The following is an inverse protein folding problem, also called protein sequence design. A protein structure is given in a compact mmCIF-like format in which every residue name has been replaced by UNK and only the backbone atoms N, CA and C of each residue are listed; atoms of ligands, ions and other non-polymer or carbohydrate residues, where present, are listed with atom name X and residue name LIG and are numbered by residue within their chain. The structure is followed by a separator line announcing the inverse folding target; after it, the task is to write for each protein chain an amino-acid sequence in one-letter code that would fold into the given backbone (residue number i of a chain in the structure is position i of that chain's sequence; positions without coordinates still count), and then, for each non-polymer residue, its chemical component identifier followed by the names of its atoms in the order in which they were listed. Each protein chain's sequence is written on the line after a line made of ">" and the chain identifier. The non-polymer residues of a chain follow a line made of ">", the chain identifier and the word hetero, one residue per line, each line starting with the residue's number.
data_IF_266264227078
#
_entry.id   IF_266264227078
#
_cell.length_a   1.000
_cell.length_b   1.000
_cell.length_c   1.000
_cell.angle_alpha   90.00
_cell.angle_beta   90.00
_cell.angle_gamma   90.00
#
_symmetry.space_group_name_H-M   'P 1'
#
loop_
_entity.id
_entity.type
_entity.pdbx_description
1 polymer ?
#
# COMPACT_ATOMS: atom_id res chain seq x y z
N UNK A 1 -71.96 -43.29 -35.02
CA UNK A 1 -70.29 -43.69 -35.88
C UNK A 1 -69.09 -42.62 -35.68
N UNK A 2 -69.03 -42.45 -34.60
CA UNK A 2 -67.68 -41.53 -34.21
C UNK A 2 -67.08 -41.65 -33.09
N UNK A 3 -66.55 -42.63 -32.60
CA UNK A 3 -65.64 -42.67 -31.37
C UNK A 3 -64.52 -44.06 -31.83
N UNK A 4 -63.75 -43.50 -31.96
CA UNK A 4 -62.27 -44.43 -32.01
C UNK A 4 -61.38 -43.54 -32.58
N UNK A 5 -60.75 -42.45 -31.70
CA UNK A 5 -59.56 -42.14 -32.82
C UNK A 5 -59.18 -41.11 -31.36
N UNK A 6 -59.19 -41.14 -29.81
CA UNK A 6 -58.60 -40.32 -29.22
C UNK A 6 -57.96 -40.37 -28.16
N UNK A 7 -57.24 -42.54 -28.26
CA UNK A 7 -56.48 -42.74 -27.18
C UNK A 7 -55.23 -43.14 -27.54
N UNK A 8 -54.42 -42.44 -28.99
CA UNK A 8 -52.92 -42.78 -29.26
C UNK A 8 -51.94 -41.36 -29.28
N UNK A 9 -52.63 -40.46 -28.62
CA UNK A 9 -51.77 -39.16 -28.89
C UNK A 9 -51.53 -38.89 -27.12
N UNK A 10 -51.48 -39.45 -26.06
CA UNK A 10 -51.29 -38.83 -25.12
C UNK A 10 -50.15 -40.21 -24.17
N UNK A 11 -49.54 -40.78 -25.47
CA UNK A 11 -47.98 -41.33 -24.36
C UNK A 11 -46.48 -41.44 -25.21
N UNK A 12 -46.34 -40.35 -26.37
CA UNK A 12 -45.38 -39.76 -26.28
C UNK A 12 -44.82 -38.49 -25.53
N UNK A 13 -45.73 -37.80 -24.94
CA UNK A 13 -44.94 -36.38 -24.18
C UNK A 13 -44.59 -36.79 -22.96
N UNK A 14 -44.78 -37.59 -22.44
CA UNK A 14 -43.76 -37.76 -21.26
C UNK A 14 -42.73 -38.73 -20.88
N UNK A 15 -41.67 -38.67 -21.64
CA UNK A 15 -40.49 -39.18 -21.70
C UNK A 15 -39.61 -37.45 -22.09
N UNK A 16 -40.00 -36.72 -22.55
CA UNK A 16 -38.88 -35.87 -22.91
C UNK A 16 -38.42 -34.70 -21.17
N UNK A 17 -39.41 -34.61 -20.34
CA UNK A 17 -39.56 -33.94 -19.48
C UNK A 17 -38.28 -34.48 -18.34
N UNK A 18 -37.28 -35.08 -18.11
CA UNK A 18 -36.82 -35.87 -17.28
C UNK A 18 -35.35 -35.19 -17.31
N UNK A 19 -34.69 -34.53 -18.33
CA UNK A 19 -33.16 -35.12 -18.40
C UNK A 19 -33.21 -32.55 -18.60
N UNK A 20 -32.90 -32.26 -17.35
CA UNK A 20 -32.43 -30.58 -17.45
C UNK A 20 -32.63 -29.83 -16.06
N UNK A 21 -32.69 -30.90 -14.88
CA UNK A 21 -32.42 -30.17 -13.65
C UNK A 21 -30.90 -30.73 -12.75
N UNK A 22 -30.41 -31.00 -13.45
CA UNK A 22 -29.20 -30.96 -12.67
C UNK A 22 -28.65 -29.26 -12.28
N UNK A 23 -29.35 -29.15 -11.51
CA UNK A 23 -29.32 -27.80 -10.39
C UNK A 23 -27.73 -28.09 -9.81
N UNK A 24 -26.81 -27.87 -10.41
CA UNK A 24 -25.41 -27.88 -9.73
C UNK A 24 -25.68 -27.41 -8.63
N UNK A 25 -26.28 -28.14 -7.08
CA UNK A 25 -25.97 -27.46 -6.10
C UNK A 25 -24.28 -27.41 -6.00
N UNK A 26 -24.26 -25.70 -6.02
CA UNK A 26 -22.70 -25.77 -5.09
C UNK A 26 -22.60 -26.13 -3.98
N UNK A 27 -22.39 -27.11 -4.06
CA UNK A 27 -21.71 -27.76 -2.59
C UNK A 27 -20.94 -26.72 -1.94
N UNK A 28 -21.21 -26.33 -0.99
CA UNK A 28 -20.67 -25.59 -0.08
C UNK A 28 -19.37 -25.90 0.39
N UNK A 29 -18.67 -25.89 -0.69
CA UNK A 29 -16.97 -26.52 -1.09
C UNK A 29 -16.37 -25.45 0.52
N UNK A 30 -15.49 -26.73 0.88
CA UNK A 30 -14.70 -26.02 1.84
C UNK A 30 -14.08 -24.32 1.19
N UNK A 31 -14.27 -23.46 1.70
CA UNK A 31 -13.29 -22.33 1.20
C UNK A 31 -12.05 -22.24 2.14
N UNK A 32 -10.60 -21.51 1.22
CA UNK A 32 -10.11 -21.50 1.49
C UNK A 32 -10.04 -19.89 2.27
N UNK A 33 -9.88 -19.93 4.00
CA UNK A 33 -9.62 -18.21 4.75
C UNK A 33 -8.38 -17.94 4.59
N UNK A 34 -8.73 -16.27 4.24
CA UNK A 34 -7.23 -15.54 4.16
C UNK A 34 -8.13 -14.33 5.22
N UNK A 35 -7.18 -14.14 5.54
CA UNK A 35 -6.73 -12.46 6.60
C UNK A 35 -6.77 -11.35 5.98
N UNK A 36 -7.65 -10.53 5.87
CA UNK A 36 -6.85 -9.08 5.08
C UNK A 36 -6.86 -7.71 6.47
N UNK A 37 -6.09 -6.90 6.79
CA UNK A 37 -5.74 -6.33 7.56
C UNK A 37 -5.70 -4.87 7.43
N UNK A 38 -6.63 -3.77 7.91
CA UNK A 38 -6.08 -2.29 7.50
C UNK A 38 -6.64 -1.58 8.38
N UNK A 39 -6.35 0.00 8.20
CA UNK A 39 -7.20 0.95 9.01
C UNK A 39 -8.30 1.31 8.71
N UNK A 40 -9.56 0.95 9.06
CA UNK A 40 -10.59 1.47 8.16
C UNK A 40 -11.44 2.60 9.01
N UNK A 41 -11.13 2.55 10.14
CA UNK A 41 -11.95 3.61 10.92
C UNK A 41 -10.93 4.63 11.60
N UNK A 42 -11.44 5.23 11.96
CA UNK A 42 -10.40 6.28 13.25
C UNK A 42 -10.08 5.84 14.05
N UNK A 43 -8.85 6.51 14.85
CA UNK A 43 -7.99 7.37 14.93
C UNK A 43 -7.19 6.88 13.84
N UNK A 44 -6.85 5.59 13.19
CA UNK A 44 -6.43 5.32 11.87
C UNK A 44 -6.50 6.42 10.37
N UNK A 45 -5.38 6.04 9.39
CA UNK A 45 -6.03 6.51 8.26
C UNK A 45 -7.18 6.15 7.38
N UNK A 46 -8.26 5.82 7.89
CA UNK A 46 -9.39 5.64 7.41
C UNK A 46 -9.85 5.69 5.70
N UNK A 47 -8.99 6.24 5.14
CA UNK A 47 -9.01 7.16 4.09
C UNK A 47 -8.11 6.26 2.60
N UNK A 48 -7.32 5.80 3.59
CA UNK A 48 -6.12 5.03 3.29
C UNK A 48 -6.54 3.44 2.67
N UNK A 49 -6.97 3.04 4.12
CA UNK A 49 -7.43 1.74 4.48
C UNK A 49 -7.95 1.00 3.58
N UNK A 50 -9.40 1.38 2.88
CA UNK A 50 -9.90 1.25 2.13
C UNK A 50 -9.64 0.83 0.73
N UNK A 51 -8.92 2.06 0.33
CA UNK A 51 -7.77 1.97 -0.59
C UNK A 51 -7.29 0.39 -1.23
N UNK A 52 -6.55 0.35 0.26
CA UNK A 52 -5.07 -1.32 -0.03
C UNK A 52 -5.95 -2.69 0.27
N UNK A 53 -7.39 -2.35 0.76
CA UNK A 53 -8.43 -3.57 1.00
C UNK A 53 -9.02 -3.80 -0.31
N UNK A 54 -9.38 -2.83 -1.32
CA UNK A 54 -9.96 -2.97 -2.39
C UNK A 54 -8.91 -3.43 -3.62
N UNK A 55 -7.59 -3.41 -3.26
CA UNK A 55 -6.55 -4.60 -3.69
C UNK A 55 -6.78 -6.22 -3.08
N UNK A 56 -6.68 -6.35 -2.15
CA UNK A 56 -6.78 -7.20 -1.75
C UNK A 56 -7.99 -8.42 -2.36
N UNK A 57 -9.40 -7.61 -2.26
CA UNK A 57 -10.91 -8.02 -2.55
C UNK A 57 -10.69 -8.65 -4.24
N UNK A 58 -10.13 -7.45 -4.77
CA UNK A 58 -10.03 -7.56 -6.65
C UNK A 58 -9.17 -8.73 -6.65
N UNK A 59 -7.77 -9.04 -5.79
CA UNK A 59 -7.13 -10.08 -6.40
C UNK A 59 -7.72 -11.41 -5.46
N UNK A 60 -8.48 -11.70 -4.81
CA UNK A 60 -9.00 -12.33 -4.69
C UNK A 60 -10.14 -12.77 -5.73
N UNK A 61 -11.26 -11.73 -6.20
CA UNK A 61 -12.00 -12.23 -6.98
C UNK A 61 -11.45 -12.51 -8.61
N UNK A 62 -10.33 -12.35 -8.73
CA UNK A 62 -9.60 -12.71 -10.11
C UNK A 62 -9.64 -13.81 -9.81
N UNK A 63 -8.81 -14.79 -8.93
CA UNK A 63 -8.42 -16.00 -8.40
C UNK A 63 -9.54 -17.00 -8.42
N UNK A 64 -10.63 -16.17 -7.80
CA UNK A 64 -12.36 -16.93 -7.73
C UNK A 64 -12.45 -16.93 -9.12
N UNK A 65 -12.76 -16.16 -9.85
CA UNK A 65 -12.88 -15.92 -11.62
C UNK A 65 -11.86 -17.05 -11.68
N UNK A 66 -10.77 -17.27 -11.77
CA UNK A 66 -10.26 -18.31 -12.73
C UNK A 66 -10.39 -19.88 -11.98
N UNK A 67 -11.35 -20.18 -10.48
CA UNK A 67 -11.74 -20.60 -10.45
C UNK A 67 -11.25 -21.90 -8.96
N UNK A 68 -10.75 -20.39 -8.38
CA UNK A 68 -9.83 -20.52 -7.09
C UNK A 68 -8.18 -21.02 -6.63
N UNK A 69 -8.00 -21.38 -5.73
CA UNK A 69 -6.48 -21.53 -5.10
C UNK A 69 -6.99 -23.52 -5.07
N UNK A 70 -6.20 -24.07 -5.63
CA UNK A 70 -5.94 -25.46 -5.03
C UNK A 70 -7.48 -26.40 -5.43
N UNK A 71 -8.48 -25.65 -6.52
CA UNK A 71 -10.02 -25.75 -6.72
C UNK A 71 -10.26 -25.59 -5.51
N UNK A 72 -10.44 -24.70 -4.60
CA UNK A 72 -11.21 -23.89 -3.87
C UNK A 72 -11.47 -22.68 -3.98
N UNK A 73 -12.97 -21.69 -3.58
CA UNK A 73 -12.84 -20.82 -3.25
C UNK A 73 -12.08 -19.75 -1.95
N UNK A 74 -11.83 -18.90 -2.86
CA UNK A 74 -10.65 -17.73 -1.51
C UNK A 74 -12.22 -17.22 -0.65
N UNK A 75 -12.14 -17.11 1.02
CA UNK A 75 -13.25 -16.36 1.55
C UNK A 75 -12.02 -15.06 1.96
N UNK A 76 -12.17 -14.26 1.72
CA UNK A 76 -11.42 -12.88 2.58
C UNK A 76 -11.89 -12.31 3.76
N UNK A 77 -11.16 -12.47 4.56
CA UNK A 77 -12.12 -12.33 5.95
C UNK A 77 -11.24 -10.67 6.56
N UNK A 78 -12.16 -9.48 6.25
CA UNK A 78 -11.16 -8.35 6.56
C UNK A 78 -11.69 -7.54 7.95
N UNK A 79 -10.35 -7.27 8.59
CA UNK A 79 -10.32 -6.61 10.15
C UNK A 79 -9.96 -5.68 9.94
N UNK A 80 -10.66 -4.52 10.95
CA UNK A 80 -10.29 -2.61 10.99
C UNK A 80 -9.35 -2.85 12.01
N UNK A 81 -8.28 -2.61 12.10
CA UNK A 81 -7.16 -2.13 12.85
C UNK A 81 -7.23 -1.06 13.80
N UNK A 82 -8.01 -0.17 12.97
CA UNK A 82 -8.01 1.44 13.53
C UNK A 82 -6.56 2.15 13.57
N UNK A 83 -6.02 1.63 13.10
CA UNK A 83 -4.20 2.09 13.05
C UNK A 83 -3.87 2.49 14.56
N UNK A 84 -4.52 0.88 15.30
CA UNK A 84 -4.04 1.07 16.67
C UNK A 84 -3.17 -0.41 16.85
N UNK A 85 -1.65 -0.42 17.52
CA UNK A 85 -0.86 -1.85 17.66
C UNK A 85 -1.88 -2.81 18.23
N UNK A 86 -2.64 -2.34 19.80
CA UNK A 86 -3.21 -3.18 20.56
C UNK A 86 -4.78 -4.31 19.59
N UNK A 87 -4.68 -3.29 18.90
CA UNK A 87 -5.78 -3.52 18.18
C UNK A 87 -5.63 -4.11 17.07
N UNK A 88 -4.57 -4.19 16.40
CA UNK A 88 -3.80 -4.85 15.22
C UNK A 88 -3.42 -6.50 16.12
N UNK A 89 -2.98 -6.40 17.21
CA UNK A 89 -2.84 -7.93 17.47
C UNK A 89 -4.06 -8.53 17.78
N UNK A 90 -5.22 -7.71 18.22
CA UNK A 90 -6.32 -8.37 18.90
C UNK A 90 -6.96 -9.31 17.30
N UNK A 91 -7.31 -8.27 16.22
CA UNK A 91 -7.94 -8.33 15.42
C UNK A 91 -6.85 -9.89 14.91
N UNK A 92 -5.66 -9.63 14.80
CA UNK A 92 -4.78 -10.91 14.00
C UNK A 92 -4.93 -12.18 15.27
N UNK A 93 -5.01 -12.22 16.04
CA UNK A 93 -5.41 -13.59 17.00
C UNK A 93 -6.93 -13.92 16.91
N UNK A 94 -8.07 -13.05 16.60
CA UNK A 94 -9.17 -13.24 16.21
C UNK A 94 -8.88 -14.30 15.04
N UNK A 95 -8.72 -13.48 13.58
CA UNK A 95 -8.14 -13.93 12.73
C UNK A 95 -7.68 -15.65 12.92
N UNK A 96 -6.52 -15.87 13.31
CA UNK A 96 -6.00 -17.16 13.14
C UNK A 96 -7.01 -18.10 14.39
N UNK A 97 -7.46 -17.90 15.45
CA UNK A 97 -8.32 -18.60 16.69
C UNK A 97 -9.71 -18.95 16.42
N UNK A 98 -10.38 -18.02 16.07
CA UNK A 98 -11.60 -17.88 15.89
C UNK A 98 -12.02 -18.40 14.22
N UNK A 99 -11.53 -17.23 13.45
CA UNK A 99 -11.61 -17.71 12.15
C UNK A 99 -10.81 -18.45 10.88
N UNK A 100 -9.76 -19.00 11.86
CA UNK A 100 -8.99 -20.29 10.82
C UNK A 100 -8.13 -19.65 9.56
N UNK A 101 -8.23 -18.76 9.78
CA UNK A 101 -6.91 -18.27 8.42
C UNK A 101 -5.96 -18.83 8.39
N UNK A 102 -5.53 -19.27 7.01
CA UNK A 102 -4.41 -20.17 6.91
C UNK A 102 -2.72 -18.85 6.20
N UNK A 103 -3.38 -18.00 6.15
CA UNK A 103 -2.58 -16.62 5.79
C UNK A 103 -3.15 -15.79 5.84
N UNK A 104 -2.04 -14.50 5.79
CA UNK A 104 -3.06 -13.11 5.85
C UNK A 104 -1.95 -12.12 4.60
N UNK A 105 -2.79 -10.97 4.42
CA UNK A 105 -2.09 -9.85 3.78
C UNK A 105 -2.73 -8.57 3.90
N UNK A 106 -2.09 -7.20 4.14
CA UNK A 106 -2.51 -6.03 4.17
C UNK A 106 -1.27 -5.06 4.98
N UNK A 107 -2.38 -4.74 6.21
CA UNK A 107 -1.61 -3.71 6.92
C UNK A 107 -0.86 -2.35 6.19
N UNK A 108 -1.31 -1.40 7.23
CA UNK A 108 -1.19 0.18 6.32
C UNK A 108 0.14 0.50 7.36
N UNK A 109 -0.43 0.85 8.69
CA UNK A 109 0.68 1.52 9.64
C UNK A 109 1.60 0.54 10.27
N UNK A 110 2.68 1.28 9.94
CA UNK A 110 4.51 0.20 10.59
C UNK A 110 4.17 -0.26 11.70
N UNK A 111 3.74 0.63 12.93
CA UNK A 111 3.95 0.19 14.61
C UNK A 111 2.48 -0.75 14.70
N UNK A 112 1.71 -0.97 13.83
CA UNK A 112 0.32 -1.96 14.13
C UNK A 112 1.08 -3.21 13.12
N UNK A 113 1.34 -2.85 11.85
CA UNK A 113 1.95 -4.29 11.41
C UNK A 113 3.42 -5.21 12.58
N UNK A 114 3.62 -3.82 13.07
CA UNK A 114 4.96 -4.66 13.98
C UNK A 114 4.11 -5.00 15.11
N UNK A 115 2.82 -4.58 15.61
CA UNK A 115 2.90 -5.49 16.77
C UNK A 115 1.37 -6.83 16.25
N UNK A 116 1.37 -7.09 14.92
CA UNK A 116 1.16 -7.96 13.93
C UNK A 116 1.63 -8.85 13.63
N UNK A 117 2.91 -8.82 13.38
CA UNK A 117 4.07 -9.66 12.95
C UNK A 117 4.28 -10.68 14.05
N UNK A 118 4.28 -9.82 15.36
CA UNK A 118 4.68 -10.77 16.37
C UNK A 118 3.34 -11.97 16.76
N UNK A 119 2.28 -11.61 16.38
CA UNK A 119 1.84 -12.97 16.74
C UNK A 119 1.38 -13.34 15.36
N UNK A 120 1.70 -13.06 14.43
CA UNK A 120 1.68 -13.86 13.24
C UNK A 120 3.29 -15.26 13.51
N UNK A 121 3.81 -14.67 13.91
CA UNK A 121 5.25 -15.32 14.19
C UNK A 121 4.88 -16.60 15.30
N UNK A 122 3.88 -16.16 16.48
CA UNK A 122 3.48 -16.62 17.50
C UNK A 122 3.04 -18.20 16.98
N UNK A 123 2.11 -17.85 15.94
CA UNK A 123 1.18 -19.04 15.46
C UNK A 123 1.99 -19.74 14.64
N UNK A 124 3.06 -19.16 13.79
CA UNK A 124 3.85 -19.83 12.71
C UNK A 124 3.07 -19.26 11.08
N UNK A 125 1.94 -18.07 10.97
CA UNK A 125 1.33 -18.29 9.98
C UNK A 125 1.81 -17.06 8.98
N UNK A 126 1.87 -17.22 7.84
CA UNK A 126 2.28 -16.82 6.83
C UNK A 126 1.62 -15.05 6.58
N UNK A 127 2.33 -13.91 6.88
CA UNK A 127 1.92 -12.52 6.32
C UNK A 127 2.63 -12.07 5.50
N UNK A 128 1.66 -11.57 4.32
CA UNK A 128 2.56 -10.71 3.43
C UNK A 128 1.89 -9.06 3.64
N UNK A 129 3.04 -8.20 4.81
CA UNK A 129 2.94 -6.90 4.06
C UNK A 129 2.26 -6.27 3.04
N UNK A 130 1.73 -5.17 3.10
CA UNK A 130 0.40 -4.96 1.93
C UNK A 130 1.26 -3.26 1.73
N UNK A 131 1.48 -2.56 2.85
CA UNK A 131 1.80 -1.46 2.85
C UNK A 131 2.21 -0.31 4.09
N UNK A 132 3.06 -1.46 4.90
CA UNK A 132 3.94 -1.03 6.32
C UNK A 132 5.57 -0.98 5.79
N UNK A 133 6.20 0.22 5.85
CA UNK A 133 7.33 0.36 5.83
C UNK A 133 8.79 1.22 6.12
N UNK A 134 8.30 0.77 7.88
CA UNK A 134 9.25 0.92 8.28
C UNK A 134 10.11 -0.74 8.03
N UNK A 135 11.62 0.08 7.80
CA UNK A 135 12.37 -1.08 8.13
C UNK A 135 12.24 -2.14 8.76
N UNK A 136 12.17 -1.72 10.53
CA UNK A 136 12.34 -3.08 11.31
C UNK A 136 11.77 -3.73 11.34
N UNK A 137 10.41 -3.78 10.45
CA UNK A 137 10.03 -4.87 10.44
C UNK A 137 10.36 -6.48 9.93
N UNK A 138 11.40 -6.22 8.82
CA UNK A 138 11.88 -7.67 8.69
C UNK A 138 13.53 -7.75 8.91
N UNK A 139 13.53 -6.76 10.44
CA UNK A 139 14.88 -7.20 10.75
C UNK A 139 15.23 -8.17 11.69
N UNK A 140 14.03 -8.49 12.15
CA UNK A 140 13.83 -9.76 13.15
C UNK A 140 13.89 -11.29 12.27
N UNK A 141 13.78 -11.40 11.06
CA UNK A 141 14.42 -12.26 10.44
C UNK A 141 13.41 -13.53 10.76
N UNK A 142 11.89 -12.75 10.79
CA UNK A 142 10.87 -14.17 10.64
C UNK A 142 10.35 -14.89 9.75
N UNK A 143 10.27 -16.00 9.91
CA UNK A 143 10.42 -16.88 8.33
C UNK A 143 8.79 -16.74 7.58
N UNK A 144 8.00 -16.24 8.33
CA UNK A 144 5.95 -15.64 8.65
C UNK A 144 6.30 -14.62 7.50
N UNK A 145 7.14 -13.71 7.44
CA UNK A 145 6.88 -12.24 7.42
C UNK A 145 7.76 -11.82 5.78
N UNK A 146 6.51 -11.63 4.61
CA UNK A 146 7.34 -11.33 3.86
C UNK A 146 6.33 -9.45 3.09
N UNK A 147 7.69 -8.81 2.66
CA UNK A 147 6.61 -7.59 2.06
C UNK A 147 7.12 -7.49 0.62
N UNK A 148 5.74 -6.72 -0.12
CA UNK A 148 5.87 -6.04 -1.31
C UNK A 148 5.80 -5.05 -1.77
N UNK A 149 5.43 -4.16 -0.16
CA UNK A 149 5.64 -2.65 -0.36
C UNK A 149 7.09 -2.65 -0.21
N UNK A 150 6.66 -0.92 -0.52
CA UNK A 150 8.20 -0.43 -0.40
C UNK A 150 9.06 -0.63 1.27
N UNK A 151 9.91 0.16 1.55
CA UNK A 151 11.03 -0.04 2.33
C UNK A 151 11.47 1.62 2.65
N UNK A 152 11.38 2.18 4.20
CA UNK A 152 11.89 3.59 4.38
C UNK A 152 13.30 3.90 3.83
N UNK A 153 14.11 2.65 3.95
CA UNK A 153 15.20 3.42 3.90
C UNK A 153 15.45 3.39 2.03
N UNK A 154 15.25 3.02 1.06
CA UNK A 154 14.78 2.98 -0.15
C UNK A 154 13.63 4.55 -0.56
N UNK A 155 13.52 4.49 0.03
CA UNK A 155 12.87 6.49 -0.15
C UNK A 155 13.73 7.42 0.48
N UNK A 156 13.85 6.83 1.71
CA UNK A 156 15.37 8.05 2.24
C UNK A 156 16.06 8.63 0.97
N UNK A 157 16.89 7.38 0.50
CA UNK A 157 17.87 7.54 -0.36
C UNK A 157 17.39 7.85 -1.53
N UNK A 158 16.46 7.99 -2.32
CA UNK A 158 15.91 8.76 -2.95
C UNK A 158 15.50 10.25 -2.69
N UNK A 159 15.39 10.77 -1.66
CA UNK A 159 14.55 11.95 -1.10
C UNK A 159 16.30 12.49 -1.23
N UNK A 160 17.51 12.25 -0.29
CA UNK A 160 18.81 12.49 -0.57
C UNK A 160 19.18 12.77 -1.78
N UNK A 161 18.98 11.75 -2.83
CA UNK A 161 19.90 11.79 -3.93
C UNK A 161 19.33 12.78 -4.82
N UNK A 162 18.10 13.13 -4.54
CA UNK A 162 17.08 14.33 -5.48
C UNK A 162 17.45 15.40 -4.55
N UNK A 163 17.58 15.48 -3.12
CA UNK A 163 18.14 17.18 -2.59
C UNK A 163 19.58 17.38 -3.35
N UNK A 164 20.57 16.30 -3.10
CA UNK A 164 21.96 16.74 -3.20
C UNK A 164 22.18 16.68 -4.91
N UNK A 165 20.98 16.31 -5.88
CA UNK A 165 21.28 16.33 -7.27
C UNK A 165 20.90 17.69 -7.97
N UNK A 166 20.02 18.65 -6.77
CA UNK A 166 19.63 20.02 -6.91
C UNK A 166 20.21 21.14 -6.19
N UNK A 167 21.57 20.05 -5.70
CA UNK A 167 22.25 21.53 -4.53
C UNK A 167 21.96 22.03 -3.00
N UNK A 168 20.49 20.82 -2.92
CA UNK A 168 20.06 21.27 -1.52
C UNK A 168 21.10 21.34 -0.46
N UNK A 169 21.23 22.30 0.41
CA UNK A 169 22.01 22.06 1.62
C UNK A 169 21.76 21.82 2.93
N UNK A 170 20.60 22.55 2.90
CA UNK A 170 19.74 22.56 4.43
C UNK A 170 18.43 21.59 4.30
N UNK A 171 18.27 20.50 4.85
CA UNK A 171 16.44 20.07 4.89
C UNK A 171 16.60 19.60 6.40
N UNK A 172 14.93 19.87 6.77
CA UNK A 172 14.52 19.58 7.65
C UNK A 172 13.35 18.88 8.01
N UNK A 173 12.91 17.59 8.86
CA UNK A 173 11.89 17.09 9.12
C UNK A 173 10.99 16.96 10.20
N UNK A 174 9.26 17.41 9.87
CA UNK A 174 8.96 16.63 10.49
C UNK A 174 7.69 15.41 10.41
N UNK A 175 7.90 14.45 11.64
CA UNK A 175 8.37 12.76 11.24
C UNK A 175 7.16 12.61 13.05
N UNK A 176 6.22 11.64 12.51
CA UNK A 176 5.35 11.24 13.54
C UNK A 176 5.87 10.45 14.79
N UNK A 177 5.45 10.39 15.88
CA UNK A 177 5.85 9.83 16.88
C UNK A 177 5.68 8.36 16.72
N UNK A 178 6.15 7.43 15.58
CA UNK A 178 5.36 5.96 15.12
C UNK A 178 6.96 5.05 14.84
N UNK A 179 6.79 3.81 14.77
CA UNK A 179 7.63 3.10 13.76
C UNK A 179 8.49 3.55 12.85
N UNK A 180 7.34 3.87 11.92
CA UNK A 180 7.46 4.94 10.57
C UNK A 180 8.32 6.46 10.47
N UNK A 181 7.39 7.13 11.26
CA UNK A 181 7.70 8.48 11.28
C UNK A 181 9.22 8.35 11.68
N UNK A 182 9.70 7.99 12.91
CA UNK A 182 11.09 8.44 13.60
C UNK A 182 12.11 7.38 12.54
N UNK A 183 11.61 5.56 11.66
CA UNK A 183 12.50 4.98 10.81
C UNK A 183 12.86 6.09 9.89
N UNK A 184 11.68 6.25 9.00
CA UNK A 184 11.88 7.17 7.92
C UNK A 184 13.39 8.66 8.64
N UNK A 185 13.22 9.41 9.51
CA UNK A 185 14.48 10.12 9.47
C UNK A 185 15.25 9.76 9.83
N UNK A 186 15.57 9.13 11.09
CA UNK A 186 17.14 8.11 11.05
C UNK A 186 17.66 7.28 9.44
N UNK A 187 16.68 6.95 8.81
CA UNK A 187 16.69 6.75 7.35
C UNK A 187 17.40 7.93 6.41
N UNK A 188 16.96 9.02 6.89
CA UNK A 188 17.62 9.77 5.78
C UNK A 188 18.59 10.81 6.26
N UNK A 189 19.12 10.82 7.54
CA UNK A 189 20.46 10.73 8.29
C UNK A 189 21.71 9.55 8.15
N UNK A 190 20.68 8.21 7.75
CA UNK A 190 21.88 7.61 7.33
C UNK A 190 22.33 7.49 5.55
N UNK A 191 21.12 7.51 4.97
CA UNK A 191 20.96 8.10 3.17
C UNK A 191 22.05 8.94 3.18
N UNK A 192 22.22 10.33 3.49
CA UNK A 192 23.05 11.43 3.89
C UNK A 192 24.38 10.81 4.15
N UNK A 193 24.58 10.33 4.85
CA UNK A 193 26.13 9.82 4.96
C UNK A 193 26.45 8.86 4.08
N UNK A 194 25.35 7.86 3.59
CA UNK A 194 25.68 6.19 2.65
C UNK A 194 26.42 7.43 1.57
N UNK A 195 25.35 8.16 0.91
CA UNK A 195 25.64 9.14 -0.10
C UNK A 195 26.75 10.66 -0.14
N UNK A 196 27.43 9.93 0.63
CA UNK A 196 28.53 11.35 0.89
C UNK A 196 27.67 13.21 0.46
N UNK A 197 26.57 13.36 1.03
CA UNK A 197 25.24 14.01 0.73
C UNK A 197 25.81 15.28 1.68
N UNK A 198 26.17 16.47 1.28
CA UNK A 198 26.66 17.52 1.90
C UNK A 198 25.19 18.43 1.97
N UNK A 199 24.68 17.83 2.94
CA UNK A 199 22.74 18.01 3.15
C UNK A 199 23.31 17.77 5.36
N UNK A 200 22.85 19.38 5.84
CA UNK A 200 22.38 19.83 7.02
C UNK A 200 20.90 18.89 7.51
N UNK A 201 21.32 17.96 8.33
CA UNK A 201 19.80 17.75 8.60
C UNK A 201 19.15 17.59 9.53
N UNK A 202 18.14 18.11 10.39
CA UNK A 202 17.63 17.58 11.43
C UNK A 202 16.17 17.45 11.25
N UNK A 203 15.52 16.67 12.54
CA UNK A 203 13.85 16.39 12.34
C UNK A 203 13.27 16.73 14.01
N UNK A 204 12.07 16.97 13.95
CA UNK A 204 11.41 17.00 15.08
C UNK A 204 10.39 15.68 14.81
N UNK A 205 10.10 14.78 16.07
CA UNK A 205 9.08 14.22 16.36
C UNK A 205 7.53 14.72 16.94
N UNK A 206 6.46 14.69 16.17
CA UNK A 206 5.18 15.44 16.39
C UNK A 206 4.53 14.13 16.68
N UNK A 207 3.64 14.82 17.51
CA UNK A 207 2.31 13.62 17.65
C UNK A 207 1.36 13.83 16.82
N UNK A 208 0.88 13.00 15.66
CA UNK A 208 -0.39 12.75 14.65
C UNK A 208 -1.17 12.90 14.96
N UNK A 209 -1.65 13.53 15.81
CA UNK A 209 -3.04 13.99 16.63
C UNK A 209 -3.13 15.04 16.68
N UNK A 210 -2.09 15.92 16.63
CA UNK A 210 -2.13 17.43 17.21
C UNK A 210 -2.79 18.28 16.31
N UNK A 211 -3.51 19.32 16.23
CA UNK A 211 -4.14 20.28 16.01
C UNK A 211 -3.45 21.53 15.75
N UNK A 212 -2.43 21.75 16.30
CA UNK A 212 -1.53 23.07 16.08
C UNK A 212 -0.01 22.72 15.80
N UNK A 213 0.38 22.91 14.58
CA UNK A 213 1.91 22.56 14.31
C UNK A 213 2.73 24.48 14.15
N UNK A 214 2.16 25.03 14.24
CA UNK A 214 2.69 26.35 13.51
C UNK A 214 3.93 27.28 14.59
N UNK A 215 3.93 26.68 16.18
CA UNK A 215 4.84 26.85 16.63
C UNK A 215 6.16 26.10 16.27
N UNK A 216 6.03 25.04 15.91
CA UNK A 216 7.46 24.23 15.21
C UNK A 216 7.95 24.85 13.75
N UNK A 217 6.46 24.74 12.54
CA UNK A 217 7.22 25.49 11.48
C UNK A 217 7.42 26.68 11.59
N UNK A 218 6.86 27.43 12.69
CA UNK A 218 7.57 29.02 12.79
C UNK A 218 9.13 29.10 13.20
N UNK A 219 9.40 27.87 13.93
CA UNK A 219 11.16 27.84 14.60
C UNK A 219 11.66 27.06 13.38
N UNK A 220 11.32 26.83 12.73
CA UNK A 220 11.81 26.49 11.39
C UNK A 220 11.64 27.18 10.38
N UNK A 221 11.12 27.97 10.02
CA UNK A 221 11.14 29.11 9.03
C UNK A 221 12.22 30.21 9.54
N UNK A 222 11.84 30.40 11.21
CA UNK A 222 12.93 31.76 11.69
C UNK A 222 14.18 31.63 11.75
N UNK A 223 14.52 30.18 12.72
CA UNK A 223 16.18 29.34 12.69
C UNK A 223 16.14 28.58 12.35
N UNK A 224 15.72 27.80 11.46
CA UNK A 224 16.33 26.61 10.81
C UNK A 224 16.83 26.91 9.35
N UNK A 225 15.88 27.55 8.87
CA UNK A 225 15.13 28.24 7.79
C UNK A 225 16.25 27.19 6.66
N UNK A 226 14.95 25.75 6.49
CA UNK A 226 15.57 24.75 5.25
C UNK A 226 15.00 24.46 4.37
N UNK A 227 15.60 24.86 3.07
CA UNK A 227 15.63 24.60 1.93
C UNK A 227 14.59 23.57 1.53
N UNK A 228 14.39 22.40 2.04
CA UNK A 228 13.57 21.34 2.17
C UNK A 228 12.70 21.17 3.09
N UNK A 229 11.01 21.38 3.64
CA UNK A 229 10.49 20.27 4.53
C UNK A 229 10.48 19.23 4.30
N UNK A 230 10.39 18.28 4.79
CA UNK A 230 9.68 16.52 4.51
C UNK A 230 9.04 16.48 5.72
N UNK A 231 7.89 16.29 5.67
CA UNK A 231 6.60 15.46 6.22
C UNK A 231 6.66 14.28 6.23
N UNK A 232 6.49 13.17 7.27
CA UNK A 232 6.59 12.16 7.28
C UNK A 232 5.43 12.05 8.11
N UNK A 233 4.11 12.25 8.32
CA UNK A 233 3.05 12.30 9.30
C UNK A 233 1.98 12.00 8.41
N UNK A 234 1.16 11.27 8.62
CA UNK A 234 0.18 10.52 8.14
C UNK A 234 -0.82 11.22 8.10
N UNK A 235 -1.97 11.07 6.90
CA UNK A 235 -3.73 12.02 7.66
C UNK A 235 -3.97 11.62 8.83
N UNK A 236 -4.60 12.41 9.54
CA UNK A 236 -4.84 13.98 9.17
C UNK A 236 -3.64 15.03 9.29
N UNK A 237 -2.83 14.80 10.01
CA UNK A 237 -1.73 15.79 10.46
C UNK A 237 -0.73 15.98 9.13
N UNK A 238 -0.86 15.27 8.59
CA UNK A 238 0.60 15.48 7.36
C UNK A 238 -0.68 16.96 6.85
N UNK A 239 -1.83 16.85 6.02
CA UNK A 239 -2.35 17.62 5.65
C UNK A 239 -2.48 19.13 6.14
N UNK A 240 -2.50 18.70 7.36
CA UNK A 240 -2.94 20.63 8.70
C UNK A 240 -1.56 20.77 8.74
N UNK A 241 -0.94 20.33 8.58
CA UNK A 241 0.95 20.99 8.63
C UNK A 241 1.18 21.38 7.44
N UNK A 242 0.71 21.15 6.08
CA UNK A 242 1.25 21.20 4.73
C UNK A 242 0.30 22.90 4.73
N UNK A 243 -1.02 22.86 5.33
CA UNK A 243 -1.94 23.81 5.62
C UNK A 243 -1.07 25.10 6.31
N UNK A 244 -1.10 24.69 7.70
CA UNK A 244 -0.34 25.71 8.38
C UNK A 244 1.10 26.06 7.62
N UNK A 245 1.71 25.27 7.41
CA UNK A 245 3.10 25.88 6.65
C UNK A 245 2.79 26.78 5.41
N UNK A 246 1.48 26.89 4.60
CA UNK A 246 1.23 27.55 3.49
C UNK A 246 0.68 28.92 4.07
N UNK A 247 -0.29 28.70 4.98
CA UNK A 247 -0.83 30.00 6.00
C UNK A 247 0.45 31.18 6.24
N UNK A 248 1.40 30.52 7.05
CA UNK A 248 2.25 31.18 7.47
C UNK A 248 3.51 31.71 6.77
N UNK A 249 3.00 31.12 5.53
CA UNK A 249 4.10 31.13 4.47
C UNK A 249 5.51 31.19 4.57
N UNK A 250 5.38 29.42 5.09
CA UNK A 250 7.15 28.94 5.11
C UNK A 250 7.39 27.58 3.66
N UNK A 251 6.25 27.02 3.84
CA UNK A 251 6.25 26.02 2.70
C UNK A 251 4.99 25.64 2.30
N UNK A 252 4.85 25.31 0.93
CA UNK A 252 5.89 25.69 -0.43
C UNK A 252 6.29 27.10 -0.55
N UNK A 253 7.36 27.24 -0.50
CA UNK A 253 7.78 28.64 -0.90
C UNK A 253 9.24 28.84 -1.98
N UNK A 254 10.08 29.95 -2.42
CA UNK A 254 10.90 30.02 -3.33
C UNK A 254 12.06 29.65 -2.08
N UNK A 255 11.95 29.47 -1.20
CA UNK A 255 13.11 29.18 -0.06
C UNK A 255 13.06 27.90 0.13
N UNK A 256 11.74 27.51 0.72
CA UNK A 256 11.74 25.78 0.88
C UNK A 256 10.32 25.84 0.49
N UNK A 257 10.93 24.22 -0.32
CA UNK A 257 10.14 23.18 -1.01
C UNK A 257 9.86 22.67 0.21
N UNK A 258 8.31 21.75 -0.03
CA UNK A 258 7.39 20.76 0.66
C UNK A 258 7.77 19.44 -0.13
N UNK A 259 8.16 18.58 0.83
CA UNK A 259 8.05 17.21 0.32
C UNK A 259 7.70 15.78 1.41
N UNK A 260 6.19 15.91 0.66
CA UNK A 260 5.12 14.51 1.20
C UNK A 260 5.94 13.10 1.52
N UNK A 261 6.54 13.26 2.24
CA UNK A 261 7.16 11.79 2.73
C UNK A 261 6.22 10.40 2.57
N UNK A 262 4.59 10.80 2.88
CA UNK A 262 3.78 9.43 3.25
C UNK A 262 3.34 9.10 1.98
N UNK A 263 3.52 9.98 1.04
CA UNK A 263 2.93 10.00 -0.65
C UNK A 263 1.04 10.19 0.16
N UNK A 264 0.48 10.51 0.15
CA UNK A 264 -1.20 10.83 0.72
C UNK A 264 -1.27 11.87 0.13
N UNK A 265 -0.58 12.50 -0.68
CA UNK A 265 -1.05 13.50 -2.02
C UNK A 265 -1.54 12.98 -2.81
N UNK A 266 -0.84 11.88 -3.10
CA UNK A 266 -1.25 11.19 -4.63
C UNK A 266 -2.67 10.57 -4.57
N UNK A 267 -3.27 11.03 -3.55
CA UNK A 267 -4.93 10.69 -3.26
C UNK A 267 -5.49 12.10 -3.72
N UNK A 268 -5.70 12.49 -5.05
CA UNK A 268 -5.44 13.78 -5.23
C UNK A 268 -6.90 14.30 -5.06
N UNK A 269 -7.88 13.49 -5.34
CA UNK A 269 -9.35 14.08 -4.72
C UNK A 269 -9.30 14.40 -3.66
N UNK A 270 -8.98 13.75 -2.10
CA UNK A 270 -8.92 14.02 -1.26
C UNK A 270 -7.89 15.05 -0.63
N UNK A 271 -6.75 15.05 -1.06
CA UNK A 271 -5.75 15.72 -0.75
C UNK A 271 -6.16 17.52 -1.29
N UNK A 272 -6.61 17.62 -2.63
CA UNK A 272 -7.32 18.90 -3.31
C UNK A 272 -8.16 19.68 -2.39
N UNK A 273 -9.31 18.41 -2.12
CA UNK A 273 -10.46 18.93 -1.49
C UNK A 273 -9.73 19.50 -0.06
N UNK A 274 -9.11 18.69 0.59
CA UNK A 274 -8.07 19.30 2.27
C UNK A 274 -7.02 20.32 1.88
N UNK A 275 -6.34 20.80 1.28
CA UNK A 275 -5.43 21.41 1.17
C UNK A 275 -5.51 22.60 0.10
N UNK A 276 -6.48 22.44 -0.75
CA UNK A 276 -5.99 23.40 -1.68
C UNK A 276 -5.22 23.87 -2.56
N UNK A 277 -5.27 25.63 -2.52
CA UNK A 277 -3.85 26.12 -3.34
C UNK A 277 -2.67 25.51 -1.80
N UNK A 278 -2.89 25.70 -1.01
CA UNK A 278 -1.69 24.71 -0.54
C UNK A 278 -0.83 23.64 -0.82
N UNK A 279 -1.57 22.65 -1.90
CA UNK A 279 -0.76 21.93 -2.22
C UNK A 279 0.07 22.29 -3.31
N UNK A 280 0.21 23.01 -4.00
CA UNK A 280 0.89 23.54 -5.13
C UNK A 280 2.08 23.56 -4.72
N UNK A 281 3.04 22.71 -6.28
CA UNK A 281 4.21 22.90 -5.41
C UNK A 281 4.93 22.08 -4.87
N UNK A 282 3.95 21.35 -4.14
CA UNK A 282 4.09 20.18 -3.34
C UNK A 282 5.35 18.81 -3.97
N UNK A 283 6.65 17.84 -3.53
CA UNK A 283 6.84 17.20 -4.16
C UNK A 283 6.02 15.58 -3.44
N UNK A 284 6.46 14.36 -3.90
CA UNK A 284 5.92 13.37 -3.64
C UNK A 284 6.97 12.17 -3.35
N UNK A 285 7.19 11.43 -2.19
CA UNK A 285 7.90 10.41 -2.32
C UNK A 285 6.89 9.23 -2.41
N UNK A 286 6.88 8.39 -3.64
CA UNK A 286 5.67 7.34 -4.07
C UNK A 286 6.60 6.10 -4.63
N UNK A 287 5.64 4.62 -4.23
CA UNK A 287 5.77 3.91 -4.44
C UNK A 287 5.32 3.10 -5.72
N UNK A 288 4.65 4.33 -6.54
CA UNK A 288 4.14 4.06 -8.18
C UNK A 288 3.77 5.79 -8.14
N UNK A 289 4.09 6.26 -9.52
CA UNK A 289 3.37 7.51 -10.54
C UNK A 289 2.73 7.05 -11.36
N UNK A 290 1.58 7.99 -11.39
CA UNK A 290 0.14 7.18 -12.49
C UNK A 290 0.86 7.43 -13.90
N UNK A 291 1.97 8.44 -14.20
CA UNK A 291 2.13 9.03 -15.46
C UNK A 291 3.59 8.09 -16.09
N UNK A 292 3.63 6.99 -14.92
CA UNK A 292 4.99 5.62 -15.64
C UNK A 292 3.76 4.20 -15.92
N UNK A 293 4.48 3.93 -17.08
CA UNK A 293 3.40 2.99 -17.61
C UNK A 293 4.08 2.04 -16.95
N UNK A 294 2.78 0.62 -16.30
CA UNK A 294 3.02 -0.47 -14.84
C UNK A 294 3.81 -1.52 -16.19
N UNK A 295 3.01 -2.95 -15.32
CA UNK A 295 3.19 -3.90 -16.19
C UNK A 295 1.68 -4.32 -17.16
N UNK A 296 1.40 -4.76 -17.67
CA UNK A 296 0.45 -5.41 -18.54
C UNK A 296 -1.12 -6.02 -17.09
N UNK A 297 -0.38 -6.19 -16.28
CA UNK A 297 -1.29 -7.02 -15.01
C UNK A 297 -1.75 -5.58 -14.71
N UNK A 298 -0.83 -3.82 -14.07
CA UNK A 298 -0.90 -3.34 -13.58
C UNK A 298 -1.92 -2.21 -14.19
N UNK A 299 -1.28 -1.88 -15.82
CA UNK A 299 -2.48 -1.66 -16.47
C UNK A 299 -3.68 -2.03 -16.02
N UNK A 300 -3.99 -3.10 -16.46
CA UNK A 300 -5.54 -3.15 -16.20
C UNK A 300 -6.42 -3.09 -14.85
N UNK A 301 -5.43 -3.28 -13.54
CA UNK A 301 -6.04 -2.62 -12.34
C UNK A 301 -6.10 -1.20 -12.46
N UNK A 302 -4.90 -0.65 -13.16
CA UNK A 302 -5.24 0.87 -13.06
C UNK A 302 -6.85 1.11 -13.76
N UNK A 303 -6.75 0.47 -15.34
CA UNK A 303 -7.95 0.71 -16.21
C UNK A 303 -9.60 0.10 -15.40
N UNK A 304 -9.54 -0.84 -14.10
CA UNK A 304 -10.26 -1.33 -13.61
C UNK A 304 -11.04 -0.32 -12.75
N UNK A 305 -9.48 0.58 -12.15
CA UNK A 305 -9.78 1.36 -10.90
C UNK A 305 -10.69 2.65 -11.67
N UNK A 306 -10.14 3.26 -12.81
CA UNK A 306 -10.68 4.32 -13.54
C UNK A 306 -11.73 4.14 -13.80
N UNK A 307 -11.96 3.34 -14.62
CA UNK A 307 -13.96 2.86 -14.89
C UNK A 307 -14.64 2.95 -13.50
N UNK A 308 -14.39 2.75 -12.23
CA UNK A 308 -15.10 2.00 -11.51
C UNK A 308 -15.08 3.59 -10.46
N UNK A 309 -14.32 4.37 -10.23
CA UNK A 309 -13.84 5.82 -9.95
C UNK A 309 -14.06 7.29 -10.35
N UNK A 310 -13.68 7.13 -11.71
CA UNK A 310 -13.84 8.13 -12.96
C UNK A 310 -12.23 8.99 -12.13
N UNK A 311 -11.41 8.45 -11.90
CA UNK A 311 -9.91 8.75 -11.22
C UNK A 311 -8.83 8.06 -11.42
N UNK A 312 -7.29 8.70 -11.58
CA UNK A 312 -6.24 7.74 -11.19
C UNK A 312 -5.89 6.92 -10.04
N UNK A 313 -5.49 5.98 -9.62
CA UNK A 313 -5.56 4.90 -8.76
C UNK A 313 -4.36 5.74 -7.85
N UNK A 314 -4.49 5.70 -6.60
CA UNK A 314 -3.10 6.03 -5.55
C UNK A 314 -2.30 4.36 -5.74
N UNK A 315 -1.13 4.60 -4.99
CA UNK A 315 -0.08 3.12 -4.65
C UNK A 315 -1.00 1.62 -4.02
N UNK A 316 -1.67 2.43 -2.93
CA UNK A 316 -2.54 1.39 -1.96
C UNK A 316 -3.42 0.02 -3.14
N UNK A 317 -3.99 0.64 -3.80
CA UNK A 317 -4.83 -0.65 -4.40
C UNK A 317 -3.88 -1.53 -5.40
N UNK A 318 -2.97 -1.12 -6.14
CA UNK A 318 -2.00 -1.77 -6.89
C UNK A 318 -0.78 -2.48 -5.28
N UNK A 319 -0.77 -1.94 -4.47
CA UNK A 319 0.21 -2.87 -3.70
C UNK A 319 -0.34 -3.97 -2.39
N UNK A 320 -1.79 -3.42 -1.98
CA UNK A 320 -3.10 -4.41 -1.86
C UNK A 320 -3.24 -5.64 -2.77
N UNK A 321 -3.03 -5.81 -3.87
CA UNK A 321 -3.47 -6.13 -4.97
C UNK A 321 -2.26 -7.51 -5.31
N UNK A 322 -0.62 -6.77 -5.43
CA UNK A 322 0.67 -7.41 -5.46
C UNK A 322 0.89 -8.24 -3.97
N UNK A 323 0.32 -8.08 -2.91
CA UNK A 323 0.45 -8.99 -1.75
C UNK A 323 -0.13 -9.74 -1.60
N UNK A 324 -1.58 -10.05 -2.09
CA UNK A 324 -2.57 -10.59 -2.08
C UNK A 324 -2.03 -12.01 -3.73
N UNK A 325 -2.14 -11.48 -4.45
CA UNK A 325 -1.78 -11.54 -5.16
C UNK A 325 -0.55 -12.92 -5.20
N UNK A 326 0.65 -12.30 -4.79
CA UNK A 326 1.51 -13.06 -4.05
C UNK A 326 1.27 -14.47 -3.15
N UNK A 327 0.55 -13.94 -2.06
CA UNK A 327 -0.05 -14.86 -1.05
C UNK A 327 -0.72 -15.57 -1.97
N UNK A 328 -1.55 -16.03 -2.77
CA UNK A 328 -2.58 -16.70 -3.45
C UNK A 328 -1.65 -17.70 -4.29
N UNK A 329 -0.90 -16.64 -5.13
CA UNK A 329 -0.07 -17.76 -6.16
C UNK A 329 0.85 -18.79 -5.40
N UNK A 330 1.51 -18.53 -4.01
CA UNK A 330 2.14 -19.04 -3.04
C UNK A 330 1.77 -20.19 -2.80
N UNK A 331 0.51 -20.01 -2.41
CA UNK A 331 -0.73 -21.00 -1.70
C UNK A 331 -0.52 -22.36 -3.07
N UNK A 332 -1.41 -21.85 -4.18
CA UNK A 332 -1.23 -22.46 -5.32
C UNK A 332 0.21 -23.73 -5.79
N UNK A 333 0.88 -22.72 -5.96
CA UNK A 333 2.07 -23.23 -6.03
C UNK A 333 2.97 -24.05 -4.91
N UNK A 334 2.37 -24.21 -3.30
CA UNK A 334 2.65 -24.81 -2.74
C UNK A 334 1.98 -26.31 -2.93
N UNK A 335 0.76 -26.65 -3.46
CA UNK A 335 -0.30 -27.08 -3.64
C UNK A 335 -1.20 -27.56 -2.13
N UNK A 336 -0.68 -26.82 -0.83
CA UNK A 336 -0.97 -27.28 0.49
C UNK A 336 -1.16 -25.67 1.20
N UNK A 337 -2.75 -26.27 1.88
CA UNK A 337 -2.67 -24.58 3.01
C UNK A 337 -1.58 -24.63 4.30
N UNK A 338 -0.77 -25.82 4.17
CA UNK A 338 0.19 -25.68 5.62
C UNK A 338 1.20 -24.86 5.25
N UNK A 339 1.00 -23.85 6.90
CA UNK A 339 2.22 -22.62 6.82
C UNK A 339 3.62 -22.62 6.31
N UNK A 340 4.43 -23.85 6.72
CA UNK A 340 5.62 -24.26 6.17
C UNK A 340 5.75 -24.63 4.56
N UNK A 341 4.81 -25.03 4.20
CA UNK A 341 4.62 -25.33 2.55
C UNK A 341 4.30 -23.88 1.65
N UNK A 342 3.59 -22.86 2.58
CA UNK A 342 3.55 -21.59 2.02
C UNK A 342 4.76 -20.44 2.17
N UNK A 343 4.95 -20.48 3.09
CA UNK A 343 6.41 -19.98 3.06
C UNK A 343 7.54 -20.16 2.49
N UNK A 344 7.73 -21.61 2.23
CA UNK A 344 8.63 -21.83 1.30
C UNK A 344 8.37 -21.66 0.31
N UNK A 345 6.97 -21.51 -0.53
CA UNK A 345 6.63 -21.37 -1.67
C UNK A 345 6.39 -19.70 -1.84
N UNK A 346 6.72 -18.80 -0.87
CA UNK A 346 7.01 -18.06 -0.75
C UNK A 346 8.30 -17.14 -1.32
N UNK A 347 9.24 -18.07 -0.32
CA UNK A 347 10.87 -17.49 -0.90
C UNK A 347 10.85 -18.23 -1.92
N UNK A 348 10.40 -18.92 -2.89
CA UNK A 348 10.83 -19.20 -3.55
C UNK A 348 9.86 -18.48 -5.05
N UNK A 349 9.15 -17.54 -4.54
CA UNK A 349 8.27 -16.85 -5.19
C UNK A 349 8.99 -16.10 -6.83
N UNK A 350 8.83 -16.65 -7.85
CA UNK A 350 8.71 -14.92 -8.58
C UNK A 350 7.59 -15.14 -9.51
N UNK A 351 7.06 -13.75 -9.63
CA UNK A 351 5.89 -13.39 -10.52
C UNK A 351 6.00 -12.05 -11.12
N UNK A 352 5.54 -11.48 -12.27
CA UNK A 352 5.27 -10.70 -12.10
C UNK A 352 3.85 -10.07 -11.56
N UNK A 353 4.13 -8.56 -10.73
CA UNK A 353 3.02 -8.03 -10.02
C UNK A 353 2.64 -6.68 -10.83
N UNK A 354 1.79 -5.98 -10.41
CA UNK A 354 1.16 -4.57 -10.99
C UNK A 354 2.28 -3.59 -11.46
N UNK A 355 3.20 -3.85 -10.81
CA UNK A 355 4.80 -2.47 -10.47
C UNK A 355 5.99 -2.85 -11.08
N UNK A 356 5.84 -4.48 -11.33
CA UNK A 356 7.03 -5.12 -11.80
C UNK A 356 6.79 -6.58 -11.53
N UNK A 357 8.24 -7.06 -11.32
CA UNK A 357 8.78 -8.37 -11.43
C UNK A 357 9.20 -8.57 -9.96
N UNK A 358 8.45 -9.67 -8.63
CA UNK A 358 8.04 -9.51 -7.74
C UNK A 358 8.98 -11.11 -7.22
N UNK A 359 10.39 -10.56 -6.78
CA UNK A 359 10.91 -11.94 -6.13
C UNK A 359 11.32 -11.49 -4.80
N UNK A 360 11.29 -11.90 -3.58
CA UNK A 360 11.83 -12.33 -1.88
C UNK A 360 12.87 -12.21 -1.83
N UNK A 361 13.86 -11.25 -1.32
CA UNK A 361 15.23 -11.17 -0.97
C UNK A 361 15.71 -12.92 0.40
N UNK A 362 16.39 -13.43 0.07
CA UNK A 362 17.03 -14.20 1.28
C UNK A 362 18.28 -13.55 1.78
N UNK A 363 18.11 -12.36 2.01
CA UNK A 363 19.50 -11.76 2.82
C UNK A 363 18.57 -11.20 3.87
N UNK A 364 19.61 -11.38 4.98
CA UNK A 364 19.38 -10.77 6.52
C UNK A 364 19.46 -9.58 6.38
N UNK A 365 18.54 -9.13 7.70
CA UNK A 365 18.28 -7.99 8.46
C UNK A 365 16.87 -7.03 7.48
N UNK A 366 17.14 -6.05 6.57
CA UNK A 366 15.90 -5.31 6.05
C UNK A 366 15.71 -5.87 4.90
N UNK A 367 16.29 -6.75 4.41
CA UNK A 367 16.18 -7.58 3.26
C UNK A 367 15.44 -8.88 3.50
N UNK A 368 15.29 -9.23 4.29
CA UNK A 368 14.88 -10.51 4.68
C UNK A 368 13.51 -10.82 4.33
N UNK A 369 13.09 -11.22 3.57
CA UNK A 369 12.10 -11.56 2.69
C UNK A 369 11.10 -10.30 1.85
N UNK A 370 12.33 -9.32 1.99
CA UNK A 370 11.96 -7.67 0.91
C UNK A 370 11.22 -8.13 -0.57
N UNK A 371 10.49 -7.29 -1.06
CA UNK A 371 11.02 -7.09 -2.28
C UNK A 371 11.66 -6.03 -2.24
N UNK A 372 13.11 -6.47 -3.12
CA UNK A 372 14.22 -5.25 -3.00
C UNK A 372 13.83 -4.24 -4.41
N UNK A 373 13.18 -4.85 -5.40
CA UNK A 373 13.55 -3.66 -6.59
C UNK A 373 12.34 -3.42 -6.50
N UNK A 374 11.65 -3.22 -5.54
CA UNK A 374 10.44 -2.26 -5.85
C UNK A 374 10.37 -0.83 -6.48
N UNK A 375 9.73 -0.61 -7.34
CA UNK A 375 9.90 1.14 -7.98
C UNK A 375 9.62 1.90 -7.26
N UNK A 376 10.05 2.97 -7.10
CA UNK A 376 10.21 4.38 -6.39
C UNK A 376 10.53 5.56 -7.20
N UNK A 377 9.12 6.64 -6.57
CA UNK A 377 9.19 7.92 -7.63
C UNK A 377 9.55 8.89 -6.93
N UNK A 378 9.87 9.78 -7.18
CA UNK A 378 9.51 11.25 -6.87
C UNK A 378 9.04 12.39 -7.89
N UNK A 379 7.80 12.53 -7.83
CA UNK A 379 6.97 13.86 -8.75
C UNK A 379 6.38 15.11 -7.91
N UNK A 380 5.55 16.07 -8.62
CA UNK A 380 5.71 16.77 -8.35
C UNK A 380 4.74 17.97 -8.81
N UNK A 381 3.34 18.18 -8.23
CA UNK A 381 2.40 19.05 -8.42
C UNK A 381 2.97 20.67 -8.91
N UNK A 382 2.37 21.10 -9.79
CA UNK A 382 2.79 22.30 -10.49
C UNK A 382 1.55 22.93 -10.80
N UNK A 383 0.47 22.87 -10.39
CA UNK A 383 -0.84 23.35 -10.68
C UNK A 383 -2.15 23.04 -9.61
N UNK A 384 -2.55 23.52 -9.01
CA UNK A 384 -3.85 23.84 -8.20
C UNK A 384 -4.84 22.13 -8.87
N UNK A 385 -5.36 21.74 -8.58
CA UNK A 385 -6.19 20.75 -8.81
C UNK A 385 -5.38 20.00 -9.91
N UNK A 386 -4.53 19.61 -9.81
CA UNK A 386 -3.41 19.00 -10.95
C UNK A 386 -3.94 17.12 -10.72
N UNK A 387 -4.39 16.25 -11.51
CA UNK A 387 -4.39 15.12 -11.10
C UNK A 387 -2.70 14.30 -11.08
N UNK A 388 -2.47 13.48 -9.84
CA UNK A 388 -1.22 13.09 -10.11
C UNK A 388 -0.94 12.17 -11.38
N UNK A 389 -1.93 11.86 -12.36
CA UNK A 389 -1.33 11.46 -13.36
C UNK A 389 -0.13 12.12 -14.27
N UNK A 390 -0.97 13.76 -14.26
CA UNK A 390 -0.45 14.76 -15.19
C UNK A 390 1.05 15.59 -13.94
N UNK A 391 1.66 14.84 -12.79
CA UNK A 391 2.09 15.35 -11.99
C UNK A 391 3.67 15.10 -12.60
N UNK A 392 4.74 16.21 -12.73
CA UNK A 392 6.03 16.10 -13.34
C UNK A 392 6.90 15.03 -12.17
N UNK A 393 7.27 14.52 -12.87
CA UNK A 393 8.08 13.03 -12.32
C UNK A 393 9.53 13.69 -12.61
N UNK A 394 10.20 13.62 -11.07
CA UNK A 394 11.99 14.11 -10.56
C UNK A 394 13.05 12.91 -10.96
N UNK A 395 12.02 11.91 -10.64
CA UNK A 395 12.74 10.40 -9.75
C UNK A 395 12.02 9.13 -10.65
N UNK A 396 12.75 8.04 -10.59
CA UNK A 396 14.30 8.18 -11.28
C UNK A 396 14.54 8.63 -12.59
N UNK A 397 15.83 8.93 -13.22
CA UNK A 397 16.27 10.17 -14.18
C UNK A 397 15.71 9.66 -15.37
N UNK A 398 15.32 7.92 -15.34
CA UNK A 398 14.97 7.85 -16.79
C UNK A 398 13.51 7.55 -16.80
N UNK A 399 12.48 8.24 -16.01
CA UNK A 399 11.06 8.49 -16.30
C UNK A 399 10.76 10.07 -15.89
N UNK A 400 12.47 10.81 -15.95
CA UNK A 400 11.73 12.05 -15.39
C UNK A 400 11.36 13.04 -16.67
N UNK A 401 10.62 13.91 -16.33
CA UNK A 401 9.69 14.62 -17.25
C UNK A 401 10.11 16.01 -17.23
N UNK A 402 10.97 16.56 -16.04
CA UNK A 402 10.61 18.01 -15.12
C UNK A 402 11.84 17.90 -14.60
N UNK A 403 12.42 19.62 -14.15
CA UNK A 403 13.01 19.73 -13.28
C UNK A 403 12.17 20.24 -11.95
N UNK A 404 12.87 20.33 -10.71
CA UNK A 404 11.85 21.10 -9.68
C UNK A 404 11.97 22.38 -10.30
N UNK A 405 9.95 22.71 -9.56
CA UNK A 405 9.60 23.80 -10.25
C UNK A 405 9.64 24.51 -8.49
N UNK A 406 9.73 26.02 -8.52
CA UNK A 406 9.26 26.44 -7.19
C UNK A 406 8.54 28.32 -7.71
N UNK A 407 7.13 28.35 -6.26
CA UNK A 407 6.67 29.17 -6.26
C UNK A 407 7.12 30.44 -7.13
#
# INVERSE_FOLDING_TARGET
>A
MIEIRHKKLLSQFALVAALSLSVSATQAGDTIKIGGMAPLSSPGSYQQGPELVLGLEWAVADFNAAGGVLGKQIELIVEDTQGRPPTGATVVEKLITQNKVVAAAGEYHSSVCKAEIEVFHQHGIPFVIGSCWSDSLTIAGYDEVFRTSVYSSKLAENMVAVMAANGIKKAASLVEDTDYGIGIAKNIENAIKKLNADIDFQYEVVEKTSKDFVPILLKYKTQVKPEVLIVAVTQPGGFLILKQAHEIRFAPSRETLYLDGTCTAQNDKVFWEAVKDAGNYVLMSCPYSPSVKLTDLGEKIKQRYVSQFDRQPNYLPLQGYDAMLSLLTAINNAGSTDSKAIIKALQALKITGTRGDIEFSQEDGVWHHQWKAVPTFIFQYTEVGQSAGDAAVLFPKQFATAGIVRP
#
